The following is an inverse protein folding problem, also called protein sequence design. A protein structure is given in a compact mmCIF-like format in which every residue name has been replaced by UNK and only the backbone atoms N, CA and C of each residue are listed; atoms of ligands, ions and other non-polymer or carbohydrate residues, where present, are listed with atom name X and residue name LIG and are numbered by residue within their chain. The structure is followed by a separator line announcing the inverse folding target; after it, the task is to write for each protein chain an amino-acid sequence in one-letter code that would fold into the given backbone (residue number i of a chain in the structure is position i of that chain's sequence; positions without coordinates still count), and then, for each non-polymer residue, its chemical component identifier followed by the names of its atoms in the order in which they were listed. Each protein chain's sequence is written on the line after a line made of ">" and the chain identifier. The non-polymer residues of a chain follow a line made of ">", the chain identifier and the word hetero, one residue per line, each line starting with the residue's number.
data_IF_471370831817
#
_entry.id   IF_471370831817
#
_cell.length_a   1.000
_cell.length_b   1.000
_cell.length_c   1.000
_cell.angle_alpha   90.00
_cell.angle_beta   90.00
_cell.angle_gamma   90.00
#
_symmetry.space_group_name_H-M   'P 1'
#
loop_
_entity.id
_entity.type
_entity.pdbx_description
1 polymer ?
#
# COMPACT_ATOMS: atom_id res chain seq x y z
N UNK A 1 -9.43 12.58 34.39
CA UNK A 1 -8.44 12.28 34.25
C UNK A 1 -8.50 11.35 33.11
N UNK A 2 -8.08 11.55 31.97
CA UNK A 2 -8.44 10.95 30.82
C UNK A 2 -6.63 10.06 30.67
N UNK A 3 -6.58 8.88 30.66
CA UNK A 3 -5.95 8.09 30.54
C UNK A 3 -4.90 8.15 28.85
N UNK A 4 -3.82 8.81 28.51
CA UNK A 4 -3.17 8.61 27.37
C UNK A 4 -3.24 7.22 26.93
N UNK A 5 -3.06 6.77 25.89
CA UNK A 5 -3.10 5.57 25.24
C UNK A 5 -1.77 5.14 24.90
N UNK A 6 -0.40 4.50 25.85
CA UNK A 6 0.63 4.76 25.50
C UNK A 6 0.99 3.40 24.99
N UNK A 7 1.41 3.75 23.26
CA UNK A 7 1.69 3.08 22.18
C UNK A 7 3.20 2.03 23.08
N UNK A 8 3.06 1.08 23.32
CA UNK A 8 4.36 0.46 24.33
C UNK A 8 5.41 0.30 22.75
N UNK A 9 6.51 0.78 22.40
CA UNK A 9 7.60 0.23 21.72
C UNK A 9 7.16 -1.42 21.85
N UNK A 10 7.01 -1.74 20.46
CA UNK A 10 7.22 -3.51 20.22
C UNK A 10 8.65 -3.52 20.06
N UNK A 11 9.28 -4.05 20.98
CA UNK A 11 10.74 -4.63 21.17
C UNK A 11 10.99 -5.72 19.85
N UNK A 12 11.74 -5.41 18.61
CA UNK A 12 12.27 -6.28 17.52
C UNK A 12 12.42 -5.67 16.01
N UNK A 13 11.97 -4.54 16.06
CA UNK A 13 11.76 -4.29 14.76
C UNK A 13 13.31 -4.25 14.01
N UNK A 14 13.66 -4.81 12.95
CA UNK A 14 15.06 -4.82 12.15
C UNK A 14 15.06 -3.29 12.13
N UNK A 15 16.07 -2.63 11.52
CA UNK A 15 15.92 -1.01 10.95
C UNK A 15 16.05 -1.68 8.89
N UNK A 16 15.76 -1.04 8.45
CA UNK A 16 15.50 -1.24 6.98
C UNK A 16 16.92 -0.23 6.45
N UNK A 17 17.02 -0.28 4.88
CA UNK A 17 18.55 0.47 4.13
C UNK A 17 18.00 1.97 4.39
N UNK A 18 16.74 2.25 4.67
CA UNK A 18 15.87 3.60 4.44
C UNK A 18 15.77 4.36 5.78
N UNK A 19 16.44 3.72 7.34
CA UNK A 19 16.14 3.79 8.42
C UNK A 19 14.79 3.89 8.76
N UNK A 20 13.92 3.00 8.34
CA UNK A 20 12.73 2.59 8.63
C UNK A 20 12.68 1.13 9.36
N UNK A 21 11.54 0.83 10.02
CA UNK A 21 11.52 0.16 11.58
C UNK A 21 10.82 -1.10 10.58
N UNK A 22 11.10 -2.28 10.26
CA UNK A 22 10.75 -3.45 9.85
C UNK A 22 10.39 -4.57 10.95
N UNK A 23 8.85 -5.13 10.67
CA UNK A 23 8.23 -6.21 11.31
C UNK A 23 9.04 -7.51 10.61
N UNK A 24 9.04 -8.93 11.93
CA UNK A 24 9.34 -9.66 11.52
C UNK A 24 9.17 -10.60 10.31
N UNK A 25 8.02 -9.76 9.45
CA UNK A 25 8.03 -10.64 7.69
C UNK A 25 8.61 -9.69 7.01
N UNK A 26 9.59 -8.52 7.07
CA UNK A 26 10.21 -8.03 6.08
C UNK A 26 9.44 -6.65 5.22
N UNK A 27 8.13 -5.89 6.01
CA UNK A 27 7.43 -5.00 5.67
C UNK A 27 7.40 -3.86 7.02
N UNK A 28 7.43 -2.77 6.28
CA UNK A 28 7.41 -1.60 7.06
C UNK A 28 6.36 -1.73 8.25
N UNK A 29 6.64 -0.92 9.51
CA UNK A 29 5.72 -0.92 10.58
C UNK A 29 5.10 -0.16 10.23
N UNK A 30 4.03 -0.35 10.08
CA UNK A 30 2.58 0.52 9.55
C UNK A 30 1.73 1.02 10.98
N UNK A 31 0.71 1.87 10.59
CA UNK A 31 -0.44 2.11 11.69
C UNK A 31 -0.98 0.79 11.52
N UNK A 32 -1.25 0.45 12.67
CA UNK A 32 -2.43 -0.78 12.68
C UNK A 32 -3.91 0.17 12.47
N UNK A 33 -4.57 -0.66 11.77
CA UNK A 33 -5.95 -0.39 11.48
C UNK A 33 -7.20 -0.55 12.58
N UNK A 34 -7.03 -1.86 12.72
CA UNK A 34 -7.42 -2.22 14.64
C UNK A 34 -7.03 -2.20 15.55
N UNK A 35 -5.73 -1.42 16.07
CA UNK A 35 -5.19 -1.42 16.86
C UNK A 35 -4.67 -2.81 17.79
N UNK A 36 -5.11 -3.95 16.88
CA UNK A 36 -5.12 -5.42 17.36
C UNK A 36 -3.14 -5.62 17.39
N UNK A 37 -2.32 -6.23 17.89
CA UNK A 37 -1.14 -7.00 17.09
C UNK A 37 -1.10 -8.17 16.55
N UNK A 38 -0.59 -7.62 14.91
CA UNK A 38 -0.88 -8.53 13.90
C UNK A 38 -2.05 -8.79 13.16
N UNK A 39 -3.24 -7.52 13.08
CA UNK A 39 -4.01 -6.95 12.30
C UNK A 39 -3.79 -6.23 10.97
N UNK A 40 -4.44 -5.73 10.29
CA UNK A 40 -4.42 -4.96 8.93
C UNK A 40 -3.48 -3.36 9.51
N UNK A 41 -2.19 -3.44 8.50
CA UNK A 41 -1.57 -2.25 9.10
C UNK A 41 -1.28 -1.43 8.08
N UNK A 42 -1.11 -0.02 7.96
CA UNK A 42 -0.67 1.36 6.65
C UNK A 42 0.42 1.01 6.57
N UNK A 43 0.78 0.43 5.34
CA UNK A 43 2.63 0.58 4.99
C UNK A 43 2.87 1.06 4.01
N UNK A 44 1.82 2.12 3.36
CA UNK A 44 2.10 3.37 2.92
C UNK A 44 0.87 3.99 2.57
N UNK A 45 1.29 5.00 2.24
CA UNK A 45 0.20 6.58 2.14
C UNK A 45 0.87 7.22 0.64
N UNK A 46 -0.37 7.35 -0.23
CA UNK A 46 0.07 8.12 -1.17
C UNK A 46 -1.09 9.53 -1.70
N UNK A 47 -0.32 10.35 -2.16
CA UNK A 47 -1.51 10.91 -3.07
C UNK A 47 -0.26 11.77 -4.62
N UNK A 48 -1.51 11.74 -5.72
CA UNK A 48 -0.79 12.21 -7.04
C UNK A 48 -0.17 13.55 -6.27
N UNK A 49 1.04 13.85 -7.26
CA UNK A 49 1.81 15.28 -6.91
C UNK A 49 1.10 16.07 -6.86
N UNK A 50 0.93 17.11 -5.98
CA UNK A 50 0.24 18.55 -6.29
C UNK A 50 0.79 19.49 -7.43
N UNK A 51 2.17 19.24 -7.54
CA UNK A 51 3.08 20.37 -8.58
C UNK A 51 2.39 19.64 -10.04
N UNK A 52 2.32 18.61 -10.36
CA UNK A 52 1.60 17.85 -11.83
C UNK A 52 0.74 17.80 -12.15
N UNK A 53 -0.27 17.45 -11.10
CA UNK A 53 -1.55 16.90 -11.09
C UNK A 53 -2.75 17.95 -9.99
N UNK A 54 -2.66 19.30 -9.46
CA UNK A 54 -3.19 19.55 -8.73
C UNK A 54 -5.00 19.15 -7.90
N UNK A 55 -5.58 19.10 -9.48
CA UNK A 55 -6.98 18.33 -9.12
C UNK A 55 -7.18 17.04 -8.72
N UNK A 56 -6.01 16.17 -9.60
CA UNK A 56 -5.88 15.01 -8.79
C UNK A 56 -5.53 14.81 -7.52
N UNK A 57 -4.27 15.37 -7.07
CA UNK A 57 -3.68 15.72 -6.28
C UNK A 57 -4.98 15.56 -4.72
N UNK A 58 -5.66 17.00 -5.25
CA UNK A 58 -7.32 16.91 -3.97
C UNK A 58 -7.93 15.82 -4.05
N UNK A 59 -8.57 15.11 -5.30
CA UNK A 59 -9.35 14.06 -5.39
C UNK A 59 -9.31 12.69 -4.59
N UNK A 60 -7.82 12.28 -5.22
CA UNK A 60 -7.35 10.81 -5.14
C UNK A 60 -7.01 10.74 -3.94
N UNK A 61 -6.85 9.98 -3.27
CA UNK A 61 -6.25 8.87 -1.74
C UNK A 61 -5.79 7.63 -2.33
N UNK A 62 -4.29 7.17 -1.98
CA UNK A 62 -3.67 5.75 -2.05
C UNK A 62 -3.47 5.20 -0.43
N UNK A 63 -3.65 4.49 -0.58
CA UNK A 63 -3.23 3.69 0.87
C UNK A 63 -3.03 2.02 0.38
N UNK A 64 -1.91 2.00 0.75
CA UNK A 64 -1.25 0.30 0.61
C UNK A 64 -1.18 0.41 2.21
N UNK A 65 -1.97 -1.38 2.29
CA UNK A 65 -1.92 -2.36 3.72
C UNK A 65 -1.25 -2.97 3.77
N UNK A 66 -1.04 -3.96 4.52
CA UNK A 66 -0.28 -5.47 4.50
C UNK A 66 -1.38 -6.62 3.98
N UNK A 67 -2.71 -6.36 3.26
CA UNK A 67 -3.77 -7.32 3.24
C UNK A 67 -4.01 -6.40 1.61
N UNK A 68 -4.36 -5.11 1.74
CA UNK A 68 -5.04 -4.60 0.61
C UNK A 68 -4.49 -3.53 -0.16
N UNK A 69 -4.92 -2.83 -1.33
CA UNK A 69 -4.70 -1.54 -1.68
C UNK A 69 -5.97 -0.88 -1.56
N UNK A 70 -6.42 0.38 -1.27
CA UNK A 70 -7.38 0.81 -1.20
C UNK A 70 -6.86 2.39 -2.76
N UNK A 71 -8.08 2.77 -2.78
CA UNK A 71 -7.86 3.92 -3.89
C UNK A 71 -9.31 4.42 -3.37
N UNK A 72 -9.30 5.89 -3.13
CA UNK A 72 -10.59 6.67 -2.97
C UNK A 72 -10.45 7.52 -4.35
N UNK A 73 -11.75 8.24 -4.84
CA UNK A 73 -11.93 9.14 -5.83
C UNK A 73 -12.62 9.79 -5.37
N UNK A 74 -12.83 11.21 -5.41
CA UNK A 74 -13.57 12.53 -5.54
C UNK A 74 -13.56 13.47 -4.47
N UNK A 75 -14.04 14.61 -4.90
CA UNK A 75 -13.66 15.83 -3.80
C UNK A 75 -15.27 15.91 -2.98
N UNK A 76 -16.71 15.44 -3.68
CA UNK A 76 -17.93 15.73 -3.20
C UNK A 76 -18.79 14.36 -3.17
N UNK A 77 -18.55 13.32 -3.90
CA UNK A 77 -19.07 11.94 -4.29
C UNK A 77 -17.34 11.00 -3.87
N UNK A 78 -17.67 10.22 -2.45
CA UNK A 78 -16.24 9.16 -2.54
C UNK A 78 -16.63 8.42 -3.30
N UNK A 79 -15.73 7.74 -4.06
CA UNK A 79 -15.93 6.30 -4.43
C UNK A 79 -14.44 5.65 -4.17
N UNK A 80 -14.57 4.97 -3.10
CA UNK A 80 -13.47 3.94 -2.79
C UNK A 80 -13.36 2.44 -3.57
N UNK A 81 -12.35 2.25 -3.98
CA UNK A 81 -12.17 1.13 -4.73
C UNK A 81 -11.22 0.31 -3.85
N UNK A 82 -11.23 -1.14 -3.75
CA UNK A 82 -10.20 -1.82 -2.89
C UNK A 82 -10.02 -3.01 -4.01
N UNK A 83 -8.71 -3.99 -3.28
CA UNK A 83 -8.29 -4.78 -4.24
C UNK A 83 -7.56 -5.39 -3.12
N UNK A 84 -7.80 -6.77 -2.82
CA UNK A 84 -6.84 -7.59 -1.70
C UNK A 84 -5.54 -7.87 -2.35
N UNK A 85 -4.76 -7.86 -1.62
CA UNK A 85 -3.06 -7.80 -2.38
C UNK A 85 -2.95 -9.55 -2.59
N UNK A 86 -3.63 -10.51 -1.91
CA UNK A 86 -3.57 -12.03 -2.34
C UNK A 86 -3.82 -12.05 -3.97
N UNK A 87 -5.08 -11.44 -4.56
CA UNK A 87 -5.63 -11.35 -5.64
C UNK A 87 -4.88 -10.49 -6.91
N UNK A 88 -3.93 -9.76 -6.59
CA UNK A 88 -3.00 -9.01 -7.60
C UNK A 88 -2.16 -9.57 -8.22
N UNK A 89 -1.73 -9.88 -9.29
CA UNK A 89 -0.89 -10.58 -10.44
C UNK A 89 0.05 -10.18 -10.68
N UNK A 90 0.63 -9.35 -10.76
CA UNK A 90 1.50 -8.26 -11.34
C UNK A 90 1.34 -6.66 -10.94
N UNK A 91 2.33 -6.08 -11.20
CA UNK A 91 2.28 -4.62 -10.71
C UNK A 91 3.63 -4.06 -11.71
N UNK A 92 3.00 -3.10 -12.66
CA UNK A 92 3.30 -2.73 -13.70
C UNK A 92 3.33 -0.84 -13.55
N UNK A 93 4.92 -0.52 -13.86
CA UNK A 93 4.76 1.35 -13.48
C UNK A 93 5.09 1.66 -15.13
N UNK A 94 4.31 3.16 -15.48
CA UNK A 94 4.11 3.39 -16.56
C UNK A 94 4.60 5.13 -16.49
N UNK A 95 5.98 5.60 -17.20
CA UNK A 95 6.58 6.59 -16.70
C UNK A 95 6.96 7.16 -18.25
N UNK A 96 6.85 8.49 -18.46
CA UNK A 96 7.24 9.46 -19.93
C UNK A 96 8.63 9.52 -19.51
N UNK A 97 9.92 10.40 -20.40
CA UNK A 97 10.95 10.96 -19.64
C UNK A 97 10.53 11.88 -18.76
N UNK A 98 10.07 12.94 -19.27
CA UNK A 98 9.48 14.13 -18.31
C UNK A 98 9.57 13.49 -16.81
N UNK A 99 8.26 12.60 -16.76
CA UNK A 99 7.82 12.01 -15.37
C UNK A 99 9.30 11.31 -14.40
N UNK A 100 9.83 10.55 -15.37
CA UNK A 100 11.68 9.95 -14.64
C UNK A 100 12.13 11.26 -14.51
N UNK A 101 12.38 11.86 -14.78
CA UNK A 101 13.16 13.08 -14.56
C UNK A 101 12.49 14.05 -13.12
N UNK A 102 11.27 14.13 -12.90
CA UNK A 102 10.67 14.26 -11.79
C UNK A 102 10.26 13.17 -10.72
N UNK A 103 10.92 12.36 -10.86
CA UNK A 103 10.64 10.97 -10.33
C UNK A 103 9.27 10.73 -9.77
N UNK A 104 8.63 10.83 -10.84
CA UNK A 104 6.73 10.26 -10.79
C UNK A 104 6.14 9.73 -11.49
N UNK A 105 5.31 9.01 -11.68
CA UNK A 105 4.47 7.96 -12.17
C UNK A 105 3.27 7.11 -12.22
N UNK A 106 2.83 6.86 -13.19
CA UNK A 106 1.75 5.87 -12.77
C UNK A 106 2.07 4.26 -12.43
N UNK A 107 0.98 3.58 -11.77
CA UNK A 107 1.36 2.11 -11.12
C UNK A 107 0.05 1.56 -11.87
N UNK A 108 0.26 0.58 -12.43
CA UNK A 108 -0.51 -0.47 -12.65
C UNK A 108 -0.97 -1.64 -12.21
N UNK A 109 -1.94 -1.93 -11.73
CA UNK A 109 -2.14 -2.84 -10.78
C UNK A 109 -3.11 -4.02 -11.49
N UNK A 110 -2.88 -5.25 -11.88
CA UNK A 110 -3.14 -6.49 -12.31
C UNK A 110 -3.79 -7.08 -11.33
N UNK A 111 -5.32 -7.68 -11.50
CA UNK A 111 -6.00 -8.52 -10.38
C UNK A 111 -6.73 -9.51 -11.45
N UNK A 112 -6.73 -10.70 -10.05
CA UNK A 112 -7.37 -12.12 -11.17
C UNK A 112 -9.45 -11.54 -11.25
N UNK A 113 -9.79 -10.50 -10.21
CA UNK A 113 -10.83 -10.16 -10.61
C UNK A 113 -11.31 -9.87 -11.61
N UNK A 114 -12.58 -10.43 -12.19
CA UNK A 114 -13.02 -10.57 -13.43
C UNK A 114 -14.31 -8.71 -13.24
N UNK A 115 -14.75 -8.66 -12.36
CA UNK A 115 -15.41 -7.08 -12.25
C UNK A 115 -14.24 -5.84 -12.07
N UNK A 116 -13.02 -5.80 -12.35
CA UNK A 116 -11.68 -5.16 -12.26
C UNK A 116 -10.57 -5.28 -12.09
N UNK A 117 -10.36 -5.62 -13.85
CA UNK A 117 -9.33 -6.41 -13.70
C UNK A 117 -7.95 -6.07 -13.81
N UNK A 118 -7.93 -4.31 -13.99
CA UNK A 118 -6.64 -3.46 -14.19
C UNK A 118 -7.16 -2.27 -12.92
N UNK A 119 -6.08 -1.69 -12.02
CA UNK A 119 -6.52 -0.37 -11.35
C UNK A 119 -5.21 0.03 -11.62
N UNK A 120 -5.56 1.64 -11.62
CA UNK A 120 -4.21 2.48 -12.11
C UNK A 120 -3.80 3.95 -10.88
N UNK A 121 -3.05 4.10 -10.50
CA UNK A 121 -2.65 5.08 -9.09
C UNK A 121 -1.81 5.93 -10.60
N UNK A 122 -2.12 7.29 -10.62
CA UNK A 122 -1.85 8.10 -11.19
C UNK A 122 -0.63 9.46 -10.15
N UNK A 123 0.29 9.67 -10.59
CA UNK A 123 0.98 10.33 -10.21
C UNK A 123 1.49 10.27 -8.98
N UNK A 124 1.93 9.20 -8.98
CA UNK A 124 2.61 8.11 -7.61
C UNK A 124 4.38 9.20 -7.60
N UNK A 125 4.64 9.39 -6.55
CA UNK A 125 6.14 9.88 -6.20
C UNK A 125 6.95 8.48 -6.19
N UNK A 126 8.22 8.80 -6.59
CA UNK A 126 8.75 7.04 -6.32
C UNK A 126 7.88 5.95 -6.92
N UNK A 127 7.96 5.79 -7.48
CA UNK A 127 6.79 4.46 -8.54
C UNK A 127 7.23 3.51 -8.52
N UNK A 128 8.66 3.13 -8.69
CA UNK A 128 9.44 2.25 -8.37
C UNK A 128 9.57 1.81 -6.96
N UNK A 129 9.53 2.27 -5.96
CA UNK A 129 9.76 2.20 -4.58
C UNK A 129 8.07 1.49 -4.07
N UNK A 130 7.29 2.56 -4.24
CA UNK A 130 5.78 1.88 -4.38
C UNK A 130 5.85 0.70 -5.18
N UNK A 131 6.38 0.00 -6.48
CA UNK A 131 5.43 -1.18 -6.76
C UNK A 131 6.77 -2.05 -6.28
N UNK A 132 7.83 -2.03 -5.48
CA UNK A 132 8.46 -2.86 -5.09
C UNK A 132 7.89 -3.28 -3.38
N UNK A 133 7.38 -2.06 -2.70
CA UNK A 133 6.20 -2.50 -1.70
C UNK A 133 5.38 -3.15 -2.04
N UNK A 134 4.20 -2.99 -2.78
CA UNK A 134 3.24 -3.61 -3.51
C UNK A 134 3.55 -5.18 -3.79
N UNK A 135 4.50 -5.11 -4.18
CA UNK A 135 5.05 -6.49 -5.02
C UNK A 135 5.28 -7.38 -3.20
N UNK A 136 6.12 -6.87 -2.85
CA UNK A 136 6.48 -7.28 -1.30
C UNK A 136 5.54 -7.26 -0.56
N UNK A 137 4.79 -6.60 -0.51
CA UNK A 137 3.06 -7.19 0.70
C UNK A 137 2.71 -8.02 0.06
N UNK A 138 2.19 -8.15 -1.60
CA UNK A 138 1.77 -9.49 -1.79
C UNK A 138 1.89 -10.68 -1.86
N UNK A 139 3.30 -10.91 -1.59
CA UNK A 139 4.25 -11.93 -1.26
C UNK A 139 3.80 -12.46 0.04
N UNK A 140 3.62 -11.75 0.56
CA UNK A 140 3.87 -12.16 2.27
C UNK A 140 2.18 -12.29 2.43
N UNK A 141 1.10 -11.42 1.93
CA UNK A 141 -0.12 -12.43 2.22
C UNK A 141 -0.18 -13.58 1.90
N UNK A 142 0.18 -13.50 0.15
CA UNK A 142 -0.10 -15.12 -0.28
C UNK A 142 0.25 -16.07 0.34
N UNK A 143 2.01 -16.00 1.38
CA UNK A 143 2.25 -17.06 1.79
C UNK A 143 2.04 -17.22 3.48
N UNK A 144 1.21 -15.48 3.61
CA UNK A 144 0.43 -15.87 4.73
C UNK A 144 -1.13 -17.02 4.39
N UNK A 145 -1.64 -16.81 3.89
CA UNK A 145 -3.15 -17.57 3.27
C UNK A 145 -2.75 -18.41 3.15
N UNK A 146 -1.52 -18.76 2.71
CA UNK A 146 -1.17 -20.50 2.58
C UNK A 146 -0.76 -21.34 3.66
N UNK A 147 -0.35 -20.61 4.55
CA UNK A 147 0.28 -21.36 5.71
C UNK A 147 -1.28 -21.34 6.68
N UNK A 148 -2.50 -20.99 6.85
CA UNK A 148 -3.63 -20.76 7.39
C UNK A 148 -4.35 -21.99 6.25
N UNK A 149 -4.21 -22.32 5.26
CA UNK A 149 -5.17 -23.28 4.77
C UNK A 149 -4.21 -25.09 4.80
N UNK A 150 -3.00 -24.52 5.31
CA UNK A 150 -2.22 -26.03 6.12
C UNK A 150 -2.74 -26.32 7.22
N UNK A 151 -3.29 -25.33 8.54
CA UNK A 151 -3.44 -25.54 9.72
C UNK A 151 -4.83 -25.99 10.25
N UNK A 152 -5.86 -26.34 9.19
CA UNK A 152 -6.59 -26.41 8.96
C UNK A 152 -7.26 -28.08 8.51
N UNK A 153 -6.22 -29.10 7.94
CA UNK A 153 -6.22 -30.53 7.91
C UNK A 153 -5.37 -30.81 8.58
#
# INVERSE_FOLDING_TARGET
>A
MTRATETRPVAGGVQDASGQMVADDGLPLGEDLDGAPGGERILWRGRPSPFLSPQKALMNRYKLTNERMMVDYGFIGRRTEEVDLYRVNDVAVKQNALERMFGIGDIKIFTSDASAPEKNLFNVSDPDRVKDLIRGAARIERQRRRVLLRDEV
#
